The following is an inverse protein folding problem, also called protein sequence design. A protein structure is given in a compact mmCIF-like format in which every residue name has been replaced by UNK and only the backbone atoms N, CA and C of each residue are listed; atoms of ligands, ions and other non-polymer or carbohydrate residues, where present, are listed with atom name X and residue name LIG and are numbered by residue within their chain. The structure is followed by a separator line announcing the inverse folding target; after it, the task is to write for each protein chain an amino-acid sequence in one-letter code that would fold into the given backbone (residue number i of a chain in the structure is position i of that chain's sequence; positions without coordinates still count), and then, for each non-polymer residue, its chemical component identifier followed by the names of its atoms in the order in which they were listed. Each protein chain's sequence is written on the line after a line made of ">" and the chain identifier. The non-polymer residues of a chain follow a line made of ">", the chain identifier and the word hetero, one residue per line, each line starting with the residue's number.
data_IF_116754874800
#
_entry.id   IF_116754874800
#
_cell.length_a   1.000
_cell.length_b   1.000
_cell.length_c   1.000
_cell.angle_alpha   90.00
_cell.angle_beta   90.00
_cell.angle_gamma   90.00
#
_symmetry.space_group_name_H-M   'P 1'
#
loop_
_entity.id
_entity.type
_entity.pdbx_description
1 polymer ?
#
# COMPACT_ATOMS: atom_id res chain seq x y z
N UNK A 1 18.32 -17.21 17.09
CA UNK A 1 16.63 -17.72 17.40
C UNK A 1 16.32 -17.90 19.00
N UNK A 2 17.80 -18.15 19.19
CA UNK A 2 18.23 -18.17 20.85
C UNK A 2 17.82 -17.26 21.46
N UNK A 3 17.58 -15.38 21.48
CA UNK A 3 17.61 -14.49 22.48
C UNK A 3 16.05 -13.92 22.14
N UNK A 4 15.37 -14.52 21.26
CA UNK A 4 13.99 -13.56 21.14
C UNK A 4 13.28 -14.94 21.91
N UNK A 5 13.47 -15.89 22.55
CA UNK A 5 12.40 -16.61 23.20
C UNK A 5 13.06 -16.10 25.12
N UNK A 6 14.24 -15.10 25.26
CA UNK A 6 14.60 -15.02 26.03
C UNK A 6 13.78 -13.08 26.52
N UNK A 7 13.65 -12.50 25.44
CA UNK A 7 12.68 -11.42 25.48
C UNK A 7 11.08 -11.53 25.69
N UNK A 8 10.41 -12.89 25.43
CA UNK A 8 9.06 -12.62 25.60
C UNK A 8 8.90 -13.18 27.50
N UNK A 9 10.39 -14.37 27.77
CA UNK A 9 10.38 -14.84 29.21
C UNK A 9 10.59 -13.28 30.29
N UNK A 10 11.80 -12.53 29.52
CA UNK A 10 11.90 -11.06 30.89
C UNK A 10 10.48 -10.35 30.42
N UNK A 11 9.71 -10.30 29.89
CA UNK A 11 8.50 -9.43 29.70
C UNK A 11 7.62 -10.06 30.37
N UNK A 12 7.07 -11.45 30.23
CA UNK A 12 6.41 -12.30 31.11
C UNK A 12 6.84 -12.27 32.89
N UNK A 13 8.34 -12.21 32.85
CA UNK A 13 8.96 -12.36 34.46
C UNK A 13 8.97 -11.10 35.09
N UNK A 14 8.70 -10.03 34.38
CA UNK A 14 8.69 -8.29 34.94
C UNK A 14 6.96 -8.46 34.96
N UNK A 15 6.17 -8.95 34.09
CA UNK A 15 5.00 -8.71 34.29
C UNK A 15 4.44 -9.50 35.41
N UNK A 16 4.99 -10.60 35.91
CA UNK A 16 4.98 -11.32 37.59
C UNK A 16 5.14 -11.05 38.20
N UNK A 17 6.69 -9.97 38.48
CA UNK A 17 6.91 -9.11 39.50
C UNK A 17 6.87 -7.91 39.77
N UNK A 18 6.26 -7.57 38.96
CA UNK A 18 5.33 -6.70 39.14
C UNK A 18 4.50 -6.35 39.97
N UNK A 19 3.54 -7.87 39.97
CA UNK A 19 2.62 -8.38 40.57
C UNK A 19 3.30 -8.40 42.41
N UNK A 20 4.58 -9.65 42.54
CA UNK A 20 4.79 -9.50 43.26
C UNK A 20 5.79 -8.84 44.51
N UNK A 21 5.79 -7.73 44.04
CA UNK A 21 6.42 -6.97 45.03
C UNK A 21 6.03 -5.20 45.03
N UNK A 22 4.09 -5.41 45.07
CA UNK A 22 3.43 -4.53 45.53
C UNK A 22 3.47 -2.89 44.78
N UNK A 23 4.53 -2.86 44.36
CA UNK A 23 4.92 -1.77 43.04
C UNK A 23 4.06 -1.53 41.99
N UNK A 24 2.85 -1.78 42.37
CA UNK A 24 1.17 -1.76 41.14
C UNK A 24 1.85 -0.26 40.57
N UNK A 25 2.41 -0.69 38.64
CA UNK A 25 2.09 -0.13 37.84
C UNK A 25 1.44 1.21 38.32
N UNK A 26 2.02 2.56 38.70
CA UNK A 26 1.47 3.85 38.85
C UNK A 26 0.86 3.83 37.51
N UNK A 27 -0.70 3.35 37.51
CA UNK A 27 -1.22 3.30 36.27
C UNK A 27 -1.24 5.29 36.10
N UNK A 28 -1.05 5.68 34.79
CA UNK A 28 -1.20 7.16 34.43
C UNK A 28 -2.38 7.64 34.68
N UNK A 29 -2.03 9.16 35.19
CA UNK A 29 -2.89 9.85 36.29
C UNK A 29 -4.01 9.97 34.90
N UNK A 30 -5.77 10.40 35.34
CA UNK A 30 -6.46 10.25 34.96
C UNK A 30 -6.27 11.45 33.82
N UNK A 31 -5.44 12.82 34.31
CA UNK A 31 -4.94 14.14 33.65
C UNK A 31 -3.64 13.63 32.42
N UNK A 32 -2.61 13.05 32.72
CA UNK A 32 -1.99 12.37 32.13
C UNK A 32 -2.53 11.58 30.68
N UNK A 33 -3.74 10.86 30.96
CA UNK A 33 -4.51 10.01 29.85
C UNK A 33 -5.01 11.09 28.83
N UNK A 34 -5.69 11.88 29.07
CA UNK A 34 -6.31 13.16 28.74
C UNK A 34 -5.18 13.71 27.66
N UNK A 35 -4.44 14.00 28.66
CA UNK A 35 -2.91 14.98 27.62
C UNK A 35 -2.34 14.46 26.20
N UNK A 36 -2.50 12.87 26.82
CA UNK A 36 -1.84 11.89 25.73
C UNK A 36 -3.25 11.80 24.37
N UNK A 37 -4.34 11.23 24.66
CA UNK A 37 -5.19 11.45 23.79
C UNK A 37 -5.47 12.45 22.78
N UNK A 38 -5.59 13.51 23.59
CA UNK A 38 -5.64 14.79 22.48
C UNK A 38 -4.48 14.79 21.93
N UNK A 39 -3.28 14.94 21.72
CA UNK A 39 -1.74 14.23 21.42
C UNK A 39 -2.40 13.51 20.04
N UNK A 40 -2.99 12.18 20.05
CA UNK A 40 -2.75 11.01 19.75
C UNK A 40 -4.31 11.86 18.60
N UNK A 41 -5.34 12.65 18.91
CA UNK A 41 -6.19 12.96 18.19
C UNK A 41 -5.77 13.95 17.29
N UNK A 42 -5.08 14.98 17.72
CA UNK A 42 -4.49 15.43 16.74
C UNK A 42 -3.79 15.15 15.91
N UNK A 43 -2.61 13.85 15.90
CA UNK A 43 -1.97 13.59 15.01
C UNK A 43 -2.99 12.41 14.17
N UNK A 44 -3.88 11.98 14.29
CA UNK A 44 -5.08 11.13 13.41
C UNK A 44 -5.80 12.20 12.94
N UNK A 45 -6.59 13.15 13.12
CA UNK A 45 -6.71 14.78 12.20
C UNK A 45 -5.81 15.03 11.39
N UNK A 46 -4.32 15.25 11.57
CA UNK A 46 -3.10 15.74 11.20
C UNK A 46 -3.74 14.77 9.38
N UNK A 47 -3.58 13.50 9.91
CA UNK A 47 -3.17 12.32 8.78
C UNK A 47 -4.94 12.37 7.88
N UNK A 48 -5.52 13.60 8.27
CA UNK A 48 -6.68 13.86 6.79
C UNK A 48 -6.35 15.01 6.13
N UNK A 49 -5.32 15.85 6.61
CA UNK A 49 -5.10 17.16 6.16
C UNK A 49 -4.09 17.14 5.01
N UNK A 50 -3.88 16.29 4.04
CA UNK A 50 -2.94 15.62 3.19
C UNK A 50 -3.38 16.80 1.58
N UNK A 51 -4.67 17.42 1.68
CA UNK A 51 -5.25 18.27 0.39
C UNK A 51 -4.47 19.86 1.06
N UNK A 52 -4.49 19.86 2.77
CA UNK A 52 -3.94 21.30 2.63
C UNK A 52 -2.73 21.40 2.93
N UNK A 53 -1.76 20.42 3.28
CA UNK A 53 -0.38 20.23 3.24
C UNK A 53 0.13 19.02 3.57
N UNK A 54 0.98 18.46 2.35
CA UNK A 54 1.66 17.40 2.10
C UNK A 54 2.28 16.15 3.74
N UNK A 55 2.43 17.44 4.79
CA UNK A 55 2.95 16.35 5.86
C UNK A 55 1.70 15.77 6.44
N UNK A 56 0.31 16.11 5.95
CA UNK A 56 -0.78 15.73 6.84
C UNK A 56 -0.67 13.89 6.15
N UNK A 57 0.01 13.57 4.72
CA UNK A 57 0.33 12.35 3.95
C UNK A 57 1.25 11.73 4.91
N UNK A 58 2.00 11.90 5.51
CA UNK A 58 3.30 11.56 6.42
C UNK A 58 2.33 11.17 7.55
N UNK A 59 1.54 12.05 8.06
CA UNK A 59 0.72 11.47 9.32
C UNK A 59 -0.17 9.91 8.73
N UNK A 60 -0.99 10.46 7.68
CA UNK A 60 -1.73 9.07 7.24
C UNK A 60 -0.94 7.84 7.33
N UNK A 61 0.64 7.92 7.22
CA UNK A 61 0.98 6.48 7.08
C UNK A 61 1.03 5.78 8.11
N UNK A 62 1.25 6.45 9.38
CA UNK A 62 1.31 6.35 10.59
C UNK A 62 -0.11 6.06 11.06
N UNK A 63 -1.11 6.24 10.45
CA UNK A 63 -2.65 6.72 10.89
C UNK A 63 -2.93 5.57 12.02
N UNK A 64 -2.80 4.73 11.83
CA UNK A 64 -4.01 3.31 11.99
C UNK A 64 -2.71 2.81 13.34
N UNK A 65 -1.10 3.08 13.71
CA UNK A 65 -0.49 3.14 14.61
C UNK A 65 -1.18 4.12 15.61
N UNK A 66 -1.29 5.00 15.20
CA UNK A 66 -1.71 6.59 16.28
C UNK A 66 -3.45 6.03 16.65
N UNK A 67 -3.99 5.47 15.19
CA UNK A 67 -5.42 5.49 15.76
C UNK A 67 -5.38 4.47 16.62
N UNK A 68 -4.80 3.06 16.56
CA UNK A 68 -4.93 2.06 17.71
C UNK A 68 -3.94 2.20 19.30
N UNK A 69 -3.05 2.99 19.23
CA UNK A 69 -2.77 4.46 20.66
C UNK A 69 -4.13 4.54 20.91
N UNK A 70 -4.74 5.18 20.26
CA UNK A 70 -5.68 6.15 20.47
C UNK A 70 -6.82 5.43 21.42
N UNK A 71 -6.95 4.08 20.77
CA UNK A 71 -8.10 3.11 21.09
C UNK A 71 -7.38 2.62 22.42
N UNK A 72 -6.35 1.92 22.78
CA UNK A 72 -5.43 1.56 24.00
C UNK A 72 -5.66 2.72 25.41
N UNK A 73 -5.47 4.29 24.71
CA UNK A 73 -5.82 5.11 25.42
C UNK A 73 -6.91 5.28 25.86
N UNK A 74 -7.87 4.80 25.11
CA UNK A 74 -9.02 5.38 25.39
C UNK A 74 -9.93 4.10 26.43
N UNK A 75 -8.95 2.51 26.10
CA UNK A 75 -9.33 1.79 27.06
C UNK A 75 -8.92 2.03 28.39
N UNK A 76 -7.90 2.37 28.49
CA UNK A 76 -7.20 3.00 29.92
C UNK A 76 -8.10 3.89 30.48
N UNK A 77 -8.68 4.87 29.78
CA UNK A 77 -9.53 5.91 30.05
C UNK A 77 -10.77 5.38 31.33
N UNK A 78 -11.50 4.12 30.99
CA UNK A 78 -12.49 3.52 30.51
C UNK A 78 -12.66 3.02 31.91
N UNK A 79 -11.36 2.26 32.21
CA UNK A 79 -10.79 1.66 33.46
C UNK A 79 -10.25 2.47 34.49
N UNK A 80 -9.46 3.79 34.19
CA UNK A 80 -9.66 5.09 35.34
C UNK A 80 -10.67 5.66 35.67
N UNK A 81 -11.60 5.34 35.08
CA UNK A 81 -12.98 6.14 35.46
C UNK A 81 -13.55 7.22 34.61
N UNK A 82 -12.96 8.28 33.73
CA UNK A 82 -12.79 8.81 32.65
C UNK A 82 -14.09 7.73 31.38
N UNK A 83 -14.97 7.93 31.38
CA UNK A 83 -16.24 6.84 30.94
C UNK A 83 -16.15 7.58 29.52
N UNK A 84 -16.57 8.99 29.59
CA UNK A 84 -17.38 9.24 28.34
C UNK A 84 -16.35 9.64 27.14
N UNK A 85 -15.12 10.13 27.72
CA UNK A 85 -14.08 10.17 26.55
C UNK A 85 -13.25 9.56 26.59
N UNK A 86 -13.65 8.16 27.42
CA UNK A 86 -12.31 6.53 26.83
C UNK A 86 -13.27 5.74 26.04
N UNK A 87 -14.57 6.20 26.06
CA UNK A 87 -15.51 5.55 24.85
C UNK A 87 -15.55 6.42 23.43
N UNK A 88 -15.31 7.30 23.37
CA UNK A 88 -15.14 8.37 22.22
C UNK A 88 -14.22 8.18 21.87
N UNK A 89 -13.01 7.98 22.37
CA UNK A 89 -11.39 7.78 22.17
C UNK A 89 -11.12 6.42 21.24
N UNK A 90 -12.07 5.36 22.23
CA UNK A 90 -11.94 3.74 21.93
C UNK A 90 -13.09 4.16 20.47
N UNK A 91 -14.32 4.27 20.29
CA UNK A 91 -14.59 4.10 19.12
C UNK A 91 -14.22 4.80 18.14
N UNK A 92 -13.30 5.93 18.13
CA UNK A 92 -12.86 6.79 16.94
C UNK A 92 -11.72 6.23 16.72
N UNK A 93 -10.47 5.52 17.49
CA UNK A 93 -9.94 4.88 17.35
C UNK A 93 -9.56 3.55 16.47
N UNK A 94 -11.11 3.00 17.20
CA UNK A 94 -11.44 1.56 15.98
C UNK A 94 -12.06 1.65 14.65
N UNK A 95 -12.82 2.71 14.56
CA UNK A 95 -13.45 3.15 13.68
C UNK A 95 -12.56 3.69 12.86
N UNK A 96 -11.53 4.33 13.14
CA UNK A 96 -10.63 4.45 11.68
C UNK A 96 -10.04 3.34 11.22
N UNK A 97 -9.63 2.36 12.61
CA UNK A 97 -9.17 1.23 12.08
C UNK A 97 -9.77 0.55 10.56
N UNK A 98 -11.08 0.22 11.14
CA UNK A 98 -12.13 -0.87 10.19
C UNK A 98 -12.13 0.07 8.99
N UNK A 99 -12.16 1.64 8.67
CA UNK A 99 -12.66 2.47 7.72
C UNK A 99 -11.26 2.17 6.91
N UNK A 100 -10.31 2.10 7.19
CA UNK A 100 -8.82 1.66 6.16
C UNK A 100 -8.90 0.46 5.29
N UNK A 101 -9.84 -0.01 5.95
CA UNK A 101 -10.29 -1.36 4.64
C UNK A 101 -8.48 -2.26 5.16
N UNK A 102 -8.30 -2.46 6.31
CA UNK A 102 -6.92 -3.56 6.07
C UNK A 102 -7.60 -4.85 6.29
N UNK A 103 -8.63 -4.49 7.21
CA UNK A 103 -9.20 -6.32 7.81
C UNK A 103 -9.30 -7.30 6.94
N UNK A 104 -9.43 -8.57 6.81
CA UNK A 104 -9.54 -9.63 5.97
C UNK A 104 -10.89 -9.42 5.69
N UNK A 105 -11.84 -9.20 6.51
CA UNK A 105 -13.31 -9.48 6.05
C UNK A 105 -13.80 -7.87 5.61
N UNK A 106 -13.27 -6.76 5.01
CA UNK A 106 -12.97 -5.47 4.66
C UNK A 106 -13.62 -5.30 3.48
N UNK A 107 -13.17 -4.06 2.64
CA UNK A 107 -12.93 -4.48 1.37
C UNK A 107 -12.60 -5.32 0.41
N UNK A 108 -13.15 -6.71 0.43
CA UNK A 108 -13.04 -7.48 -0.09
C UNK A 108 -14.03 -8.16 -1.06
N UNK A 109 -13.60 -8.14 -2.42
CA UNK A 109 -15.29 -8.74 -3.40
C UNK A 109 -14.41 -9.64 -4.50
N UNK A 110 -14.27 -10.97 -4.00
CA UNK A 110 -13.85 -11.95 -4.55
C UNK A 110 -14.88 -12.25 -6.23
N UNK A 111 -13.86 -12.35 -7.15
CA UNK A 111 -14.46 -12.26 -8.92
C UNK A 111 -15.82 -13.15 -8.74
N UNK A 112 -17.45 -12.75 -9.59
CA UNK A 112 -18.25 -13.98 -9.73
C UNK A 112 -17.22 -15.05 -10.74
N UNK A 113 -18.08 -15.76 -10.54
CA UNK A 113 -17.95 -16.85 -11.41
C UNK A 113 -18.40 -16.78 -13.07
N UNK A 114 -17.49 -17.06 -14.04
CA UNK A 114 -17.39 -16.92 -15.10
C UNK A 114 -16.79 -15.31 -15.69
N UNK A 115 -16.70 -14.44 -14.69
CA UNK A 115 -16.16 -12.99 -14.67
C UNK A 115 -14.98 -12.82 -15.28
N UNK A 116 -14.19 -11.99 -16.36
CA UNK A 116 -13.29 -12.16 -16.55
C UNK A 116 -12.39 -11.33 -16.17
N UNK A 117 -11.74 -11.95 -15.30
CA UNK A 117 -10.77 -12.04 -14.21
C UNK A 117 -9.13 -11.46 -14.41
N UNK A 118 -8.93 -10.22 -14.05
CA UNK A 118 -7.70 -9.55 -13.93
C UNK A 118 -6.77 -10.70 -12.72
N UNK A 119 -5.48 -10.99 -13.44
CA UNK A 119 -4.66 -11.57 -12.44
C UNK A 119 -3.30 -10.81 -12.47
N UNK A 120 -2.88 -10.15 -11.34
CA UNK A 120 -2.57 -9.11 -11.02
C UNK A 120 -1.12 -9.33 -10.64
N UNK A 121 0.15 -9.33 -11.19
CA UNK A 121 1.72 -9.19 -9.77
C UNK A 121 1.87 -8.06 -9.95
N UNK A 122 2.01 -7.16 -8.78
CA UNK A 122 2.74 -5.72 -8.49
C UNK A 122 3.47 -6.55 -7.32
N UNK A 123 5.33 -5.75 -7.91
CA UNK A 123 6.11 -5.69 -6.60
C UNK A 123 7.20 -4.41 -7.35
N UNK A 124 7.59 -3.89 -6.24
CA UNK A 124 8.94 -3.20 -6.07
C UNK A 124 9.92 -3.98 -5.70
N UNK A 125 10.92 -4.22 -7.01
CA UNK A 125 11.69 -5.47 -7.15
C UNK A 125 13.06 -4.86 -6.48
N UNK A 126 13.17 -3.85 -5.43
CA UNK A 126 14.45 -3.57 -5.06
C UNK A 126 15.64 -3.43 -6.38
N UNK A 127 15.79 -2.10 -6.67
CA UNK A 127 17.13 -2.22 -7.78
C UNK A 127 18.24 -2.63 -8.01
N UNK A 128 18.94 -3.04 -6.78
CA UNK A 128 19.58 -4.15 -6.09
C UNK A 128 19.82 -5.26 -5.54
N UNK A 129 18.56 -6.26 -6.29
CA UNK A 129 18.67 -7.43 -5.96
C UNK A 129 18.99 -8.35 -6.04
N UNK A 130 20.25 -8.85 -4.91
CA UNK A 130 20.65 -10.06 -5.13
C UNK A 130 20.67 -11.46 -6.23
N UNK A 131 19.16 -11.28 -6.27
CA UNK A 131 18.59 -12.82 -6.95
C UNK A 131 17.12 -12.33 -7.10
N UNK A 132 17.44 -11.72 -8.55
CA UNK A 132 16.05 -11.49 -9.15
C UNK A 132 15.36 -12.75 -10.00
N UNK A 133 16.23 -13.49 -10.24
CA UNK A 133 15.57 -14.90 -10.78
C UNK A 133 14.74 -15.06 -9.87
N UNK A 134 14.20 -15.41 -9.22
CA UNK A 134 13.27 -15.72 -7.97
C UNK A 134 12.02 -14.98 -7.94
N UNK A 135 12.26 -13.72 -8.42
CA UNK A 135 10.96 -12.92 -9.13
C UNK A 135 10.45 -13.21 -10.29
N UNK A 136 11.44 -13.93 -10.91
CA UNK A 136 11.00 -14.09 -12.68
C UNK A 136 10.49 -15.79 -12.27
N UNK A 137 10.79 -16.63 -11.65
CA UNK A 137 10.43 -18.03 -11.33
C UNK A 137 8.72 -17.82 -10.55
N UNK A 138 8.62 -17.04 -9.52
CA UNK A 138 7.48 -16.74 -8.58
C UNK A 138 6.42 -16.06 -9.75
N UNK A 139 6.79 -15.33 -10.97
CA UNK A 139 5.87 -14.36 -11.89
C UNK A 139 5.31 -15.49 -12.82
N UNK A 140 6.21 -16.44 -13.21
CA UNK A 140 5.70 -17.35 -14.44
C UNK A 140 5.20 -18.83 -13.25
N UNK A 141 5.77 -18.89 -12.12
CA UNK A 141 4.66 -20.20 -11.97
C UNK A 141 3.23 -19.72 -11.43
N UNK A 142 3.02 -18.11 -10.76
CA UNK A 142 1.82 -17.82 -10.95
C UNK A 142 0.84 -17.74 -12.16
N UNK A 143 1.52 -17.40 -13.10
CA UNK A 143 1.09 -16.93 -14.25
C UNK A 143 -0.09 -15.76 -14.69
N UNK A 144 0.27 -14.59 -14.10
CA UNK A 144 -0.54 -13.14 -13.84
C UNK A 144 -0.82 -12.93 -15.36
N UNK A 145 -1.74 -12.30 -15.34
CA UNK A 145 -2.16 -11.35 -16.67
C UNK A 145 -1.83 -10.16 -17.09
N UNK A 146 -1.40 -9.76 -16.02
CA UNK A 146 -0.50 -7.99 -15.63
C UNK A 146 0.58 -8.51 -14.64
N UNK A 147 1.13 -7.74 -14.85
CA UNK A 147 2.56 -7.60 -13.87
C UNK A 147 3.07 -5.53 -14.38
N UNK A 148 2.80 -5.25 -12.74
CA UNK A 148 3.80 -4.03 -12.81
C UNK A 148 5.19 -4.11 -11.84
N UNK A 149 6.03 -3.78 -12.54
CA UNK A 149 7.14 -3.41 -11.06
C UNK A 149 7.69 -2.01 -11.72
N UNK A 150 8.31 -1.94 -10.12
CA UNK A 150 9.16 -0.71 -9.21
C UNK A 150 10.74 -1.27 -9.34
N UNK A 151 11.34 -0.47 -9.72
CA UNK A 151 13.01 -0.04 -9.24
C UNK A 151 13.58 -1.83 -10.32
N UNK A 152 12.52 -2.15 -10.96
CA UNK A 152 13.22 -2.63 -12.34
C UNK A 152 14.05 -2.13 -13.12
N UNK A 153 15.27 -2.04 -12.25
CA UNK A 153 16.48 -1.42 -13.11
C UNK A 153 18.04 -1.88 -12.21
N UNK A 154 19.14 -1.49 -12.47
CA UNK A 154 20.43 -2.55 -12.26
C UNK A 154 20.35 -3.66 -12.42
N UNK A 155 20.44 -4.52 -11.23
CA UNK A 155 20.32 -6.07 -11.19
C UNK A 155 19.13 -6.22 -10.78
N UNK A 156 17.92 -5.68 -11.02
CA UNK A 156 16.60 -6.21 -10.56
C UNK A 156 16.18 -6.28 -12.37
N UNK A 157 17.30 -5.67 -13.38
CA UNK A 157 17.05 -5.34 -14.99
C UNK A 157 17.37 -6.59 -15.64
N UNK A 158 17.83 -8.06 -15.25
CA UNK A 158 18.17 -9.07 -15.64
C UNK A 158 17.06 -9.80 -15.90
N UNK A 159 15.58 -9.77 -15.44
CA UNK A 159 15.13 -10.62 -16.17
C UNK A 159 13.83 -9.80 -16.82
N UNK A 160 14.23 -8.63 -17.33
CA UNK A 160 12.75 -8.13 -18.02
C UNK A 160 13.07 -8.41 -19.49
N UNK A 161 13.94 -9.02 -20.20
CA UNK A 161 14.17 -9.60 -21.60
C UNK A 161 13.11 -11.21 -21.32
N UNK A 162 13.22 -12.03 -20.50
CA UNK A 162 12.89 -13.38 -20.04
C UNK A 162 11.22 -12.64 -20.28
N UNK A 163 10.55 -11.62 -19.44
CA UNK A 163 9.62 -11.16 -18.94
C UNK A 163 8.58 -10.21 -20.74
N UNK A 164 9.45 -10.23 -21.51
CA UNK A 164 9.40 -9.75 -22.84
C UNK A 164 9.18 -10.46 -23.88
N UNK A 165 10.03 -12.10 -23.54
CA UNK A 165 9.84 -13.32 -24.55
C UNK A 165 8.41 -13.78 -23.98
N UNK A 166 7.66 -13.70 -22.52
CA UNK A 166 6.27 -14.71 -21.49
C UNK A 166 5.37 -13.47 -22.08
N UNK A 167 5.30 -12.23 -22.52
CA UNK A 167 4.32 -11.23 -22.60
C UNK A 167 4.17 -10.39 -23.64
N UNK A 168 2.63 -10.48 -24.93
CA UNK A 168 2.82 -9.85 -25.39
C UNK A 168 2.62 -8.46 -25.47
N UNK A 169 2.69 -7.76 -25.09
CA UNK A 169 2.19 -6.33 -24.60
C UNK A 169 3.39 -5.72 -23.03
N UNK A 170 4.18 -5.24 -23.39
CA UNK A 170 4.96 -4.69 -22.68
C UNK A 170 5.77 -3.32 -22.15
N UNK A 171 6.29 -2.83 -21.76
CA UNK A 171 7.19 -1.44 -21.57
C UNK A 171 8.04 -1.44 -20.49
N UNK A 172 9.62 -0.97 -20.65
CA UNK A 172 10.00 -0.92 -19.68
C UNK A 172 11.63 0.25 -19.88
N UNK A 173 10.96 1.18 -18.79
CA UNK A 173 11.34 2.37 -18.67
C UNK A 173 12.69 2.29 -17.91
N UNK A 174 14.36 2.99 -17.91
CA UNK A 174 15.14 3.06 -17.00
C UNK A 174 15.64 4.39 -17.33
N UNK A 175 14.90 5.27 -16.59
CA UNK A 175 15.33 6.91 -16.79
C UNK A 175 15.36 7.63 -15.27
N UNK A 176 16.04 7.75 -14.88
CA UNK A 176 16.32 8.74 -13.55
C UNK A 176 14.89 8.96 -13.07
N UNK A 177 14.23 9.81 -13.60
CA UNK A 177 12.75 9.84 -13.86
C UNK A 177 11.47 8.99 -13.25
N UNK A 178 11.57 7.82 -14.59
CA UNK A 178 11.04 6.13 -13.93
C UNK A 178 11.64 5.34 -13.05
N UNK A 179 12.60 5.67 -12.28
CA UNK A 179 13.12 4.73 -11.62
C UNK A 179 12.78 3.35 -12.00
N UNK A 180 13.18 2.89 -12.92
CA UNK A 180 13.29 1.40 -13.21
C UNK A 180 11.36 0.86 -13.15
N UNK A 181 10.34 1.43 -14.54
CA UNK A 181 8.92 0.90 -14.07
C UNK A 181 9.12 0.25 -15.10
N UNK A 182 8.28 -1.19 -15.20
CA UNK A 182 7.90 -1.88 -16.25
C UNK A 182 6.59 -2.16 -15.85
N UNK A 183 5.98 -2.76 -17.26
CA UNK A 183 4.35 -3.08 -17.19
C UNK A 183 4.72 -4.53 -18.33
N UNK A 184 3.63 -5.78 -18.21
CA UNK A 184 3.89 -6.67 -18.67
C UNK A 184 2.52 -6.86 -18.63
N UNK A 185 1.88 -7.53 -19.94
CA UNK A 185 0.61 -7.82 -19.90
C UNK A 185 0.12 -9.06 -20.84
N UNK A 186 -0.36 -10.42 -20.64
CA UNK A 186 -1.03 -11.37 -21.32
C UNK A 186 -2.34 -11.11 -22.23
N UNK A 187 -2.06 -9.81 -23.30
CA UNK A 187 -2.99 -9.48 -24.07
C UNK A 187 -2.49 -8.74 -24.98
N UNK A 188 -3.31 -8.83 -26.14
CA UNK A 188 -2.66 -8.30 -27.45
C UNK A 188 -2.13 -6.39 -26.92
N UNK A 189 -1.35 -5.88 -27.52
CA UNK A 189 -1.03 -4.16 -27.02
C UNK A 189 -1.74 -3.13 -28.63
N UNK A 190 -2.06 -2.49 -27.59
CA UNK A 190 -2.43 -1.46 -28.75
C UNK A 190 -1.59 -0.92 -29.63
N UNK A 191 -1.31 -0.10 -30.20
CA UNK A 191 -0.06 -0.26 -30.98
C UNK A 191 0.32 1.42 -30.89
N UNK A 192 1.59 1.27 -30.89
CA UNK A 192 2.13 3.27 -30.30
C UNK A 192 1.74 3.86 -29.37
N UNK A 193 0.86 2.77 -28.44
CA UNK A 193 0.84 3.36 -26.86
C UNK A 193 1.52 3.31 -25.76
N UNK A 194 2.54 2.41 -25.72
CA UNK A 194 3.33 2.30 -24.94
C UNK A 194 4.10 3.68 -24.59
N UNK A 195 4.37 4.24 -23.44
CA UNK A 195 4.69 5.25 -22.76
C UNK A 195 5.66 5.11 -21.81
N UNK A 196 6.86 6.02 -21.90
CA UNK A 196 7.77 6.74 -20.44
C UNK A 196 7.60 8.05 -20.45
N UNK A 197 7.20 8.35 -18.92
CA UNK A 197 6.72 9.21 -17.99
C UNK A 197 7.30 9.49 -16.98
N UNK A 198 7.53 10.87 -16.10
CA UNK A 198 7.28 10.64 -15.09
C UNK A 198 7.05 10.18 -13.57
N UNK A 199 7.35 9.18 -12.98
CA UNK A 199 6.86 8.11 -12.39
C UNK A 199 5.80 7.51 -13.04
N UNK A 200 5.89 7.01 -14.14
CA UNK A 200 4.91 6.39 -15.02
C UNK A 200 5.41 6.04 -15.94
N UNK A 201 4.83 4.27 -16.17
CA UNK A 201 5.42 3.44 -17.47
C UNK A 201 3.94 2.80 -18.08
N UNK A 202 3.32 3.07 -19.00
CA UNK A 202 2.04 2.35 -19.30
C UNK A 202 1.83 2.06 -20.93
N UNK A 203 1.00 1.12 -21.22
CA UNK A 203 0.62 0.33 -22.85
C UNK A 203 -0.78 0.25 -22.41
N UNK A 204 -1.43 0.57 -23.22
CA UNK A 204 -2.75 0.00 -23.48
C UNK A 204 -2.74 -1.22 -24.33
N UNK A 205 -3.79 -2.02 -23.21
CA UNK A 205 -3.76 -3.41 -24.16
C UNK A 205 -5.41 -4.03 -24.72
N UNK A 206 -5.58 -4.59 -25.46
CA UNK A 206 -6.92 -5.35 -25.38
C UNK A 206 -7.46 -6.23 -24.20
N UNK A 207 -7.74 -5.45 -23.45
CA UNK A 207 -8.19 -6.50 -22.15
C UNK A 207 -9.71 -7.13 -22.41
N UNK A 208 -10.06 -7.70 -21.11
CA UNK A 208 -10.84 -8.91 -21.00
C UNK A 208 -12.26 -8.01 -21.28
N UNK A 209 -12.56 -6.64 -21.68
CA UNK A 209 -13.92 -6.30 -21.68
C UNK A 209 -13.80 -4.79 -22.59
N UNK A 210 -12.29 -4.75 -23.38
CA UNK A 210 -11.96 -4.04 -24.74
C UNK A 210 -10.78 -3.24 -23.82
N UNK A 211 -10.22 -2.02 -24.40
CA UNK A 211 -9.45 -1.45 -24.33
C UNK A 211 -8.86 -0.97 -23.28
N UNK A 212 -7.77 -1.43 -22.46
CA UNK A 212 -7.53 -0.78 -20.95
C UNK A 212 -6.11 -0.14 -21.15
N UNK A 213 -5.58 0.70 -20.40
CA UNK A 213 -4.62 1.45 -19.63
C UNK A 213 -4.26 0.36 -18.60
N UNK A 214 -3.13 -0.40 -18.74
CA UNK A 214 -2.23 -0.97 -17.97
C UNK A 214 -0.46 0.28 -17.16
N UNK A 215 -0.91 0.19 -16.34
CA UNK A 215 0.08 1.66 -16.05
C UNK A 215 0.85 1.06 -15.03
N UNK A 216 2.20 1.26 -14.50
CA UNK A 216 3.38 1.49 -13.39
C UNK A 216 3.45 2.50 -13.01
N UNK A 217 3.46 2.68 -11.77
CA UNK A 217 4.10 3.63 -10.93
C UNK A 217 5.17 3.82 -9.59
N UNK A 218 5.73 4.84 -9.79
CA UNK A 218 6.97 4.54 -8.39
C UNK A 218 6.95 6.25 -7.65
N UNK A 219 6.23 6.42 -6.93
CA UNK A 219 6.08 8.09 -6.39
C UNK A 219 7.44 7.82 -5.22
N UNK A 220 8.07 8.61 -5.05
CA UNK A 220 8.83 9.40 -3.75
C UNK A 220 7.96 9.53 -2.76
N UNK A 221 8.77 8.88 -1.66
CA UNK A 221 8.10 8.99 -0.13
C UNK A 221 7.82 10.41 -0.05
N UNK A 222 6.85 10.08 0.95
CA UNK A 222 6.28 11.69 1.68
C UNK A 222 6.62 12.67 2.03
N UNK A 223 6.54 13.53 2.87
CA UNK A 223 6.79 14.64 3.29
C UNK A 223 7.91 14.20 3.96
N UNK A 224 9.39 14.81 4.45
CA UNK A 224 9.81 16.66 3.23
C UNK A 224 9.91 16.47 2.23
N UNK A 225 9.98 14.70 1.39
CA UNK A 225 10.16 14.20 -0.10
C UNK A 225 9.24 14.42 -1.37
N UNK A 226 9.21 14.60 -2.44
CA UNK A 226 8.53 15.15 -3.46
C UNK A 226 6.96 14.08 -3.96
N UNK A 227 6.37 13.68 -2.70
CA UNK A 227 5.09 12.30 -3.22
C UNK A 227 4.12 12.99 -3.54
N UNK A 228 3.97 13.93 -2.97
CA UNK A 228 2.46 14.73 -2.94
C UNK A 228 2.68 15.71 -4.32
N UNK A 229 4.07 16.09 -4.98
CA UNK A 229 4.42 16.77 -6.26
C UNK A 229 4.39 15.75 -7.41
N UNK A 230 4.82 14.58 -7.08
CA UNK A 230 4.70 13.75 -7.81
C UNK A 230 3.42 13.55 -8.53
N UNK A 231 2.35 12.99 -7.57
CA UNK A 231 0.48 13.03 -7.50
C UNK A 231 0.50 14.44 -8.49
N UNK A 232 0.70 15.13 -7.82
CA UNK A 232 0.39 16.61 -8.86
C UNK A 232 0.38 16.16 -10.09
N UNK A 233 1.94 16.05 -10.06
CA UNK A 233 1.96 15.71 -12.28
C UNK A 233 1.38 15.06 -12.34
N UNK A 234 1.24 13.79 -11.96
CA UNK A 234 0.54 12.37 -12.94
C UNK A 234 -0.90 13.40 -13.43
N UNK A 235 -1.34 13.88 -12.23
CA UNK A 235 -3.00 13.91 -12.27
C UNK A 235 -3.27 14.34 -13.84
N UNK A 236 -2.86 15.59 -14.44
CA UNK A 236 -3.20 15.84 -15.45
C UNK A 236 -2.57 14.58 -17.05
N UNK A 237 -1.96 13.87 -16.99
CA UNK A 237 -1.33 12.79 -17.99
C UNK A 237 -2.51 11.69 -17.60
N UNK A 238 -2.57 11.64 -16.05
CA UNK A 238 -3.73 10.53 -16.13
C UNK A 238 -5.08 10.75 -17.21
N UNK A 239 -5.50 12.09 -16.94
CA UNK A 239 -6.67 12.78 -16.95
C UNK A 239 -6.93 12.88 -18.66
N UNK A 240 -5.61 12.96 -19.80
CA UNK A 240 -5.69 12.78 -20.98
C UNK A 240 -5.63 11.46 -21.16
N UNK A 241 -5.54 10.55 -20.71
CA UNK A 241 -5.94 8.81 -21.23
C UNK A 241 -7.20 9.03 -20.95
N UNK A 242 -7.68 7.99 -22.15
CA UNK A 242 -9.06 7.85 -22.49
C UNK A 242 -9.22 6.28 -22.45
N UNK A 243 -10.33 6.06 -21.46
CA UNK A 243 -10.86 4.79 -21.01
C UNK A 243 -10.59 3.92 -19.76
N UNK A 244 -11.00 2.97 -19.33
CA UNK A 244 -10.73 2.41 -17.90
C UNK A 244 -9.03 2.44 -18.20
N UNK A 245 -8.79 2.80 -16.59
CA UNK A 245 -7.40 2.20 -16.17
C UNK A 245 -7.23 1.16 -15.24
N UNK A 246 -5.90 0.72 -15.16
CA UNK A 246 -5.45 -0.21 -14.13
C UNK A 246 -3.98 0.79 -13.61
N UNK A 247 -3.48 1.22 -12.66
CA UNK A 247 -3.01 1.82 -12.09
C UNK A 247 -2.49 0.73 -10.68
N UNK A 248 -0.82 0.22 -10.55
CA UNK A 248 -0.15 -0.45 -9.62
C UNK A 248 1.02 -0.05 -9.54
N UNK A 249 1.43 -0.15 -8.20
CA UNK A 249 2.80 0.12 -7.93
C UNK A 249 3.12 1.03 -6.62
N UNK A 250 4.80 1.42 -6.09
CA UNK A 250 5.06 1.90 -4.79
C UNK A 250 4.19 3.21 -4.88
N UNK A 251 3.52 3.21 -4.43
CA UNK A 251 2.80 5.13 -3.34
C UNK A 251 3.88 5.43 -2.81
N UNK A 252 4.20 4.66 -2.49
CA UNK A 252 5.62 5.52 -1.45
C UNK A 252 4.30 5.93 -0.22
N UNK A 253 3.45 5.89 0.21
CA UNK A 253 1.77 6.17 0.59
C UNK A 253 0.88 5.01 0.97
N UNK A 254 0.59 5.68 1.38
CA UNK A 254 -1.09 4.21 2.23
C UNK A 254 -1.96 5.02 1.38
N UNK A 255 -2.69 3.88 1.04
CA UNK A 255 -4.32 4.36 0.03
C UNK A 255 -5.01 4.97 0.82
N UNK A 256 -5.30 5.67 1.58
CA UNK A 256 -6.36 6.57 2.33
C UNK A 256 -5.70 8.29 2.46
N UNK A 257 -4.33 7.83 1.57
CA UNK A 257 -3.56 9.62 1.42
C UNK A 257 -4.00 10.61 0.80
N UNK A 258 -4.10 11.65 0.66
CA UNK A 258 -4.41 13.08 -0.36
C UNK A 258 -4.17 12.38 -1.54
N UNK A 259 -2.93 12.07 -1.98
CA UNK A 259 -2.04 11.85 -3.08
C UNK A 259 -2.28 10.80 -3.69
N UNK A 260 -2.85 9.64 -3.24
CA UNK A 260 -3.30 8.46 -4.07
C UNK A 260 -4.83 8.49 -4.49
N UNK A 261 -5.95 9.49 -3.10
CA UNK A 261 -6.91 9.53 -3.94
C UNK A 261 -7.01 10.72 -4.98
N UNK A 262 -6.35 11.94 -5.46
CA UNK A 262 -6.07 12.29 -6.45
C UNK A 262 -5.55 11.70 -7.58
N UNK A 263 -4.99 10.94 -7.59
CA UNK A 263 -4.63 10.01 -8.51
C UNK A 263 -5.86 8.88 -8.75
N UNK A 264 -6.16 8.40 -7.92
CA UNK A 264 -7.36 7.59 -8.27
C UNK A 264 -8.57 8.20 -8.50
N UNK A 265 -8.73 9.57 -8.19
CA UNK A 265 -10.05 10.34 -9.00
C UNK A 265 -9.82 10.82 -10.67
N UNK A 266 -8.52 11.05 -10.44
CA UNK A 266 -7.92 11.76 -12.27
C UNK A 266 -8.09 10.26 -13.08
N UNK A 267 -7.51 9.38 -12.55
CA UNK A 267 -7.81 7.84 -13.02
C UNK A 267 -9.22 7.32 -13.51
N UNK A 268 -10.17 8.09 -12.59
CA UNK A 268 -11.75 7.42 -12.62
C UNK A 268 -11.35 6.06 -12.18
N UNK A 269 -10.26 5.62 -11.34
CA UNK A 269 -10.04 4.28 -10.59
C UNK A 269 -10.47 4.30 -9.02
N UNK A 270 -10.92 3.08 -8.62
CA UNK A 270 -10.54 2.50 -7.23
C UNK A 270 -9.50 2.10 -6.92
N UNK A 271 -9.22 1.49 -5.09
CA UNK A 271 -8.68 0.81 -4.82
C UNK A 271 -9.37 -0.81 -4.75
N UNK A 272 -8.37 -1.45 -5.61
CA UNK A 272 -8.62 -3.07 -5.63
C UNK A 272 -8.25 -3.78 -4.20
N UNK A 273 -9.53 -4.50 -3.83
CA UNK A 273 -9.36 -5.37 -2.60
C UNK A 273 -9.06 -4.71 -1.41
N UNK A 274 -8.05 -5.00 -0.09
CA UNK A 274 -7.54 -4.17 0.96
C UNK A 274 -6.59 -3.74 1.04
N UNK A 275 -6.41 -3.25 1.41
CA UNK A 275 -5.01 -2.70 1.76
C UNK A 275 -3.87 -3.74 2.60
N UNK A 276 -2.49 -4.21 1.69
CA UNK A 276 -1.83 -4.90 2.24
C UNK A 276 -0.84 -4.38 2.74
N UNK A 277 0.07 -5.40 4.24
CA UNK A 277 1.26 -4.55 4.16
C UNK A 277 2.08 -5.43 3.44
N UNK A 278 3.34 -4.22 2.65
CA UNK A 278 4.19 -4.28 1.77
C UNK A 278 5.61 -4.05 2.04
N UNK A 279 5.84 -2.71 3.01
CA UNK A 279 7.00 -2.53 3.40
C UNK A 279 6.87 -2.28 5.02
N UNK A 280 8.22 -2.45 5.71
CA UNK A 280 8.54 -2.06 7.20
C UNK A 280 9.80 -1.14 7.30
N UNK A 281 8.96 0.00 7.46
CA UNK A 281 9.52 1.58 7.57
C UNK A 281 10.74 0.80 9.06
N UNK A 282 11.74 1.53 9.14
CA UNK A 282 12.87 0.91 10.09
C UNK A 282 13.03 -0.05 10.50
N UNK A 283 12.71 -1.78 9.47
CA UNK A 283 12.70 -2.97 9.82
C UNK A 283 11.66 -2.94 10.49
N UNK A 284 10.41 -2.26 11.24
CA UNK A 284 9.29 -2.67 11.96
C UNK A 284 8.03 -2.20 11.95
N UNK A 285 8.18 -0.69 11.80
CA UNK A 285 6.79 -0.37 11.24
C UNK A 285 5.82 -0.81 9.96
N UNK A 286 4.75 -1.44 9.60
CA UNK A 286 4.42 -2.11 8.90
C UNK A 286 3.76 -1.25 8.12
N UNK A 287 4.00 -0.58 6.89
CA UNK A 287 3.08 0.26 5.93
C UNK A 287 2.44 -0.50 4.89
N UNK A 288 0.96 -0.01 4.28
CA UNK A 288 0.64 -0.51 2.79
C UNK A 288 1.24 0.42 1.29
N UNK A 289 2.28 0.39 1.14
CA UNK A 289 2.43 1.13 0.12
C UNK A 289 2.33 1.09 -0.90
N UNK A 290 1.93 -0.24 -1.16
CA UNK A 290 2.40 -0.87 -2.65
C UNK A 290 0.50 -1.10 -2.95
N UNK A 291 0.34 -0.39 -3.67
CA UNK A 291 -1.35 -0.63 -4.32
C UNK A 291 -2.28 -0.97 -5.46
N UNK A 292 -2.85 -1.23 -6.16
CA UNK A 292 -3.34 -1.33 -6.94
C UNK A 292 -4.82 -0.52 -7.15
N UNK A 293 -5.05 0.35 -8.04
CA UNK A 293 -6.77 1.03 -8.70
C UNK A 293 -7.23 0.34 -9.92
N UNK A 294 -8.14 0.43 -9.83
CA UNK A 294 -8.46 -0.06 -11.21
C UNK A 294 -9.74 0.46 -11.40
N UNK A 295 -10.15 0.62 -12.83
CA UNK A 295 -11.66 1.51 -13.12
C UNK A 295 -12.72 0.43 -12.71
N UNK A 296 -13.78 0.60 -11.56
CA UNK A 296 -14.65 -0.04 -11.08
C UNK A 296 -13.93 -1.06 -10.11
N UNK A 297 -12.74 -0.93 -9.20
CA UNK A 297 -11.93 -1.56 -8.32
C UNK A 297 -12.56 -2.51 -7.97
N UNK A 298 -12.95 -3.68 -7.69
CA UNK A 298 -13.82 -5.11 -7.20
C UNK A 298 -12.95 -6.15 -7.20
N UNK A 299 -12.28 -6.13 -5.98
CA UNK A 299 -11.36 -7.72 -6.05
C UNK A 299 -10.66 -7.94 -4.91
N UNK A 300 -10.06 -9.22 -4.66
CA UNK A 300 -9.50 -9.24 -3.44
C UNK A 300 -7.83 -9.01 -3.46
N UNK A 301 -6.94 -9.22 -2.67
CA UNK A 301 -5.50 -8.71 -2.42
C UNK A 301 -5.00 -9.50 -1.33
N UNK A 302 -3.72 -10.15 -1.76
CA UNK A 302 -2.85 -10.65 -0.49
C UNK A 302 -1.06 -10.40 -0.80
N UNK A 303 -0.80 -10.31 -0.13
CA UNK A 303 0.69 -9.72 -0.22
C UNK A 303 1.65 -11.03 -0.85
N UNK A 304 2.50 -10.74 -0.93
CA UNK A 304 3.25 -11.97 -1.89
C UNK A 304 4.77 -11.92 -1.35
N UNK A 305 5.63 -13.25 -1.11
CA UNK A 305 6.85 -13.10 -0.46
C UNK A 305 8.03 -11.88 -0.84
N UNK A 306 9.17 -11.83 -0.41
CA UNK A 306 10.21 -10.51 -0.59
C UNK A 306 10.79 -10.96 -1.71
N UNK A 307 11.23 -12.00 -1.81
CA UNK A 307 11.87 -12.57 -3.22
C UNK A 307 13.29 -11.78 -3.43
N UNK A 308 14.09 -11.73 -2.34
CA UNK A 308 14.91 -10.68 -2.58
C UNK A 308 14.99 -8.91 -2.86
N UNK A 309 13.91 -8.45 -2.69
CA UNK A 309 13.64 -7.10 -2.57
C UNK A 309 13.11 -6.55 -1.12
N UNK A 310 13.86 -5.93 -0.21
CA UNK A 310 12.69 -5.07 0.73
C UNK A 310 11.41 -5.11 0.94
N UNK A 311 10.99 -4.63 0.01
CA UNK A 311 9.14 -5.03 -0.28
C UNK A 311 8.40 -6.15 0.01
N UNK A 312 7.58 -6.19 0.24
CA UNK A 312 6.88 -7.58 0.08
C UNK A 312 5.69 -7.23 -1.40
N UNK A 313 5.62 -8.40 -2.13
CA UNK A 313 4.59 -7.57 -3.44
C UNK A 313 3.01 -8.11 -3.24
N UNK A 314 2.41 -7.36 -4.17
CA UNK A 314 0.89 -7.71 -4.05
C UNK A 314 0.67 -8.88 -5.28
N UNK A 315 -0.25 -9.51 -4.75
CA UNK A 315 -1.33 -10.24 -5.89
C UNK A 315 -2.47 -9.84 -5.89
N UNK A 316 -3.47 -9.86 -6.89
CA UNK A 316 -4.80 -9.25 -6.88
C UNK A 316 -5.52 -9.91 -7.85
N UNK A 317 -6.26 -10.58 -7.50
CA UNK A 317 -7.94 -10.70 -8.84
C UNK A 317 -8.95 -9.72 -8.49
N UNK A 318 -8.95 -9.62 -9.99
CA UNK A 318 -10.43 -8.58 -9.66
C UNK A 318 -11.07 -8.72 -11.49
N UNK A 319 -11.74 -7.76 -11.35
CA UNK A 319 -12.63 -7.49 -12.44
C UNK A 319 -12.68 -6.19 -12.67
N UNK A 320 -12.61 -5.44 -14.23
CA UNK A 320 -12.66 -4.03 -14.76
C UNK A 320 -14.54 -4.09 -14.33
N UNK A 321 -14.84 -2.68 -13.99
CA UNK A 321 -16.00 -2.21 -14.47
C UNK A 321 -16.36 -1.51 -15.22
N UNK A 322 -17.35 -1.41 -15.99
CA UNK A 322 -18.02 0.20 -16.90
C UNK A 322 -17.68 1.10 -17.11
N UNK A 323 -16.91 1.36 -18.33
CA UNK A 323 -16.08 2.69 -17.93
C UNK A 323 -16.86 3.70 -18.39
#
# INVERSE_FOLDING_TARGET
>A
MLHFRAGIRVLAFYLVQANAYGRGMKMLSPKALRIVAGGLLVAVLAGFLGDLHPVGDTFAVFRLYVAGALALVGALQLQAGVRNQGLVNLGLGLGVIVMAGVLPFGRQFPPGEGAAVVRHYQKNMLYHNDDPRRVLDDILARDPTVVTLQEAAGSSALILDDLFDRYPAGVACDTPESIGLAVFADYPPVADTAFCATRMAGVQVEGPTGPVWVISTHLRWVWPYMNAFHADRMVPELAALDGPKIIAGDFNVVPWAASVERIAQAAGAERVGRAVVTYAVAGVLRVQIDNILATGGRGVTRALPKLGSDHWGVWAEYTLGEG
#
